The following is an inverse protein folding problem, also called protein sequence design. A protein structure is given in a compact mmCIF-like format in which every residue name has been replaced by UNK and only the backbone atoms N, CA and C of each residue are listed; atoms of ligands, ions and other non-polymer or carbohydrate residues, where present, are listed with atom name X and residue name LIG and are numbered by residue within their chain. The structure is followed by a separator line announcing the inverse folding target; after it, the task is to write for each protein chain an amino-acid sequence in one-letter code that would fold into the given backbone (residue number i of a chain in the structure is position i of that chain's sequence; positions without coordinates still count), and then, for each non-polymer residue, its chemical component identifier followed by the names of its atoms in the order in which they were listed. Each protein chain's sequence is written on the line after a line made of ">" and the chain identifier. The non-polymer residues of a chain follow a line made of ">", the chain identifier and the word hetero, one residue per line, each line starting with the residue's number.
data_IF_799372459220
#
_entry.id   IF_799372459220
#
_cell.length_a   1.000
_cell.length_b   1.000
_cell.length_c   1.000
_cell.angle_alpha   90.00
_cell.angle_beta   90.00
_cell.angle_gamma   90.00
#
_symmetry.space_group_name_H-M   'P 1'
#
loop_
_entity.id
_entity.type
_entity.pdbx_description
1 polymer ?
#
# COMPACT_ATOMS: atom_id res chain seq x y z
N UNK A 1 12.61 -13.43 9.50
CA UNK A 1 12.36 -12.15 10.54
C UNK A 1 10.28 -12.18 9.75
N UNK A 2 9.96 -12.25 8.87
CA UNK A 2 8.75 -12.44 8.23
C UNK A 2 7.46 -13.54 8.39
N UNK A 3 8.34 -14.84 8.41
CA UNK A 3 7.81 -15.99 8.85
C UNK A 3 7.29 -16.26 10.52
N UNK A 4 7.78 -15.80 10.74
CA UNK A 4 7.76 -16.46 12.60
C UNK A 4 6.47 -15.04 13.17
N UNK A 5 5.81 -14.63 12.47
CA UNK A 5 4.54 -13.50 13.28
C UNK A 5 5.30 -12.47 13.55
N UNK A 6 6.12 -12.35 14.01
CA UNK A 6 6.88 -10.85 14.90
C UNK A 6 6.47 -9.93 13.82
N UNK A 7 5.48 -9.40 13.62
CA UNK A 7 5.03 -8.08 12.36
C UNK A 7 5.70 -6.76 13.67
N UNK A 8 5.44 -6.52 14.41
CA UNK A 8 6.13 -5.57 15.91
C UNK A 8 7.54 -5.43 15.51
N UNK A 9 8.23 -6.57 15.73
CA UNK A 9 9.64 -6.47 15.09
C UNK A 9 9.99 -6.07 13.62
N UNK A 10 9.28 -6.53 12.88
CA UNK A 10 9.69 -6.61 11.49
C UNK A 10 9.32 -5.06 10.87
N UNK A 11 8.36 -4.33 11.78
CA UNK A 11 8.15 -2.65 11.35
C UNK A 11 9.27 -2.10 11.84
N UNK A 12 9.76 -2.42 13.27
CA UNK A 12 11.05 -1.84 13.88
C UNK A 12 12.35 -2.01 12.57
N UNK A 13 12.38 -3.28 12.29
CA UNK A 13 13.82 -3.11 11.31
C UNK A 13 13.16 -3.06 9.57
N UNK A 14 12.27 -2.72 9.07
CA UNK A 14 12.00 -1.77 8.22
C UNK A 14 11.88 -0.38 8.34
N UNK A 15 11.52 0.36 9.72
CA UNK A 15 11.78 1.39 9.94
C UNK A 15 13.29 2.17 9.79
N UNK A 16 14.21 1.17 10.46
CA UNK A 16 15.47 1.03 10.74
C UNK A 16 16.16 1.54 8.68
N UNK A 17 15.50 0.52 8.31
CA UNK A 17 16.23 0.47 6.55
C UNK A 17 15.53 1.40 5.74
N UNK A 18 14.45 1.91 6.25
CA UNK A 18 13.97 3.13 5.73
C UNK A 18 14.86 4.36 5.79
N UNK A 19 14.75 4.80 7.14
CA UNK A 19 16.21 5.61 8.05
C UNK A 19 17.28 5.80 7.04
N UNK A 20 17.64 4.16 7.29
CA UNK A 20 19.41 4.38 6.68
C UNK A 20 19.27 4.27 4.89
N UNK A 21 18.17 4.10 4.32
CA UNK A 21 17.66 4.53 2.96
C UNK A 21 18.06 5.94 2.53
N UNK A 22 17.21 6.93 3.83
CA UNK A 22 17.15 8.15 3.68
C UNK A 22 18.09 9.30 3.72
N UNK A 23 19.19 8.79 5.18
CA UNK A 23 20.57 9.03 5.31
C UNK A 23 21.14 8.70 4.50
N UNK A 24 21.63 8.55 3.23
CA UNK A 24 22.63 8.06 1.96
C UNK A 24 22.77 9.49 1.53
N UNK A 25 23.62 9.99 1.36
CA UNK A 25 24.19 11.04 0.86
C UNK A 25 23.88 11.28 -0.80
N UNK A 26 23.53 12.53 -1.14
CA UNK A 26 23.14 12.88 -2.52
C UNK A 26 24.14 12.50 -3.43
N UNK A 27 25.18 12.37 -3.55
CA UNK A 27 25.63 11.67 -4.72
C UNK A 27 25.72 10.30 -5.05
N UNK A 28 24.84 9.82 -4.10
CA UNK A 28 24.89 8.35 -4.19
C UNK A 28 23.84 8.25 -5.04
N UNK A 29 23.63 6.71 -6.49
CA UNK A 29 22.47 7.00 -7.24
C UNK A 29 20.90 6.77 -6.51
N UNK A 30 20.25 7.82 -7.03
CA UNK A 30 19.19 8.06 -6.46
C UNK A 30 18.11 7.03 -7.01
N UNK A 31 18.32 6.33 -7.95
CA UNK A 31 17.48 5.35 -8.30
C UNK A 31 17.66 3.95 -7.39
N UNK A 32 18.34 3.42 -6.96
CA UNK A 32 18.76 2.52 -6.30
C UNK A 32 17.99 2.68 -5.10
N UNK A 33 18.01 3.79 -4.58
CA UNK A 33 17.31 4.28 -3.21
C UNK A 33 15.77 4.14 -3.30
N UNK A 34 15.42 4.50 -4.13
CA UNK A 34 13.99 4.56 -4.73
C UNK A 34 13.69 2.92 -4.99
N UNK A 35 14.23 2.02 -5.57
CA UNK A 35 14.36 0.66 -5.91
C UNK A 35 14.06 0.09 -4.56
N UNK A 36 14.83 0.45 -3.43
CA UNK A 36 14.82 -0.12 -2.48
C UNK A 36 13.86 0.32 -1.55
N UNK A 37 13.78 1.82 -1.31
CA UNK A 37 12.80 2.35 -0.41
C UNK A 37 11.24 2.01 -0.82
N UNK A 38 10.81 1.88 -2.20
CA UNK A 38 9.65 1.38 -2.46
C UNK A 38 9.07 -0.28 -1.74
N UNK A 39 10.28 -1.26 -1.83
CA UNK A 39 9.79 -2.43 -1.21
C UNK A 39 9.72 -2.41 0.28
N UNK A 40 10.86 -1.93 0.78
CA UNK A 40 10.52 -1.66 2.38
C UNK A 40 9.41 -0.90 2.64
N UNK A 41 9.04 -0.01 2.14
CA UNK A 41 7.51 0.70 2.69
C UNK A 41 6.32 -0.42 2.26
N UNK A 42 6.45 -1.18 1.00
CA UNK A 42 5.48 -1.75 0.96
C UNK A 42 5.65 -3.05 2.08
N UNK A 43 6.84 -3.63 2.10
CA UNK A 43 6.73 -4.69 3.48
C UNK A 43 6.29 -4.16 4.93
N UNK A 44 6.57 -3.04 4.87
CA UNK A 44 6.20 -2.17 6.63
C UNK A 44 4.16 -2.39 6.21
N UNK A 45 4.16 -1.96 4.96
CA UNK A 45 2.58 -1.72 4.88
C UNK A 45 2.15 -2.99 5.23
N UNK A 46 2.85 -4.15 4.71
CA UNK A 46 2.06 -5.44 4.55
C UNK A 46 2.36 -5.40 6.24
N UNK A 47 2.73 -5.62 7.61
CA UNK A 47 3.06 -5.85 8.52
C UNK A 47 2.29 -4.76 9.53
N UNK A 48 1.91 -3.24 9.16
CA UNK A 48 0.65 -2.97 9.49
C UNK A 48 -1.03 -3.33 9.26
N UNK A 49 -0.60 -3.85 8.00
CA UNK A 49 -2.34 -4.53 7.61
C UNK A 49 -2.29 -5.76 8.97
N UNK A 50 -0.91 -6.51 8.94
CA UNK A 50 -1.22 -8.02 9.87
C UNK A 50 -1.64 -7.29 11.34
N UNK A 51 -0.99 -6.39 11.54
CA UNK A 51 -1.89 -5.70 12.97
C UNK A 51 -3.29 -5.07 13.18
N UNK A 52 -3.70 -4.73 11.70
CA UNK A 52 -4.57 -3.87 11.58
C UNK A 52 -4.79 -2.06 12.03
N UNK A 53 -3.47 -2.06 11.71
CA UNK A 53 -3.21 -0.32 11.76
C UNK A 53 -3.16 0.14 10.24
N UNK A 54 -4.85 0.29 10.15
CA UNK A 54 -4.96 0.37 8.24
C UNK A 54 -4.53 1.84 7.96
N UNK A 55 -4.37 2.94 8.89
CA UNK A 55 -4.42 4.26 8.84
C UNK A 55 -2.56 4.37 8.00
N UNK A 56 -1.72 3.65 9.05
CA UNK A 56 -0.70 3.67 9.16
C UNK A 56 -0.16 3.11 7.92
N UNK A 57 -0.78 1.77 7.44
CA UNK A 57 -0.43 0.98 6.50
C UNK A 57 -0.70 1.89 5.01
N UNK A 58 -1.80 2.66 5.10
CA UNK A 58 -2.33 3.34 3.96
C UNK A 58 -1.56 4.25 3.29
N UNK A 59 -0.80 4.66 4.66
CA UNK A 59 0.00 5.57 4.29
C UNK A 59 1.73 5.27 3.76
N UNK A 60 2.04 4.10 4.43
CA UNK A 60 3.09 3.22 3.76
C UNK A 60 2.99 2.98 2.65
N UNK A 61 1.94 2.25 1.86
CA UNK A 61 1.62 2.01 1.02
C UNK A 61 1.65 3.09 -0.71
N UNK A 62 0.84 3.92 0.50
CA UNK A 62 1.21 5.61 -0.45
C UNK A 62 2.44 5.77 -1.06
N UNK A 63 3.28 5.81 -0.05
CA UNK A 63 5.03 6.48 -0.40
C UNK A 63 5.58 5.00 -0.97
N UNK A 64 5.18 4.12 -0.76
CA UNK A 64 5.89 3.15 -1.75
C UNK A 64 4.79 3.49 -3.67
N UNK A 65 4.02 3.35 -3.23
CA UNK A 65 3.21 4.17 -4.85
C UNK A 65 4.51 5.14 -5.33
N UNK A 66 4.59 6.47 -4.71
CA UNK A 66 5.34 7.57 -5.02
C UNK A 66 6.89 7.02 -5.28
N UNK A 67 7.47 6.09 -4.40
CA UNK A 67 9.03 5.26 -4.55
C UNK A 67 8.85 5.03 -6.42
N UNK A 68 8.04 4.34 -6.40
CA UNK A 68 7.42 3.00 -7.58
C UNK A 68 5.97 3.44 -7.79
N UNK A 69 5.60 3.90 -9.17
CA UNK A 69 4.30 3.69 -9.65
C UNK A 69 4.28 2.52 -10.79
N UNK A 70 5.18 2.10 -11.53
CA UNK A 70 4.60 1.10 -12.20
C UNK A 70 5.30 -0.06 -12.06
N UNK A 71 5.20 -1.43 -11.83
CA UNK A 71 5.72 -2.55 -11.54
C UNK A 71 4.99 -2.66 -9.89
N UNK A 72 4.39 -2.33 -9.47
CA UNK A 72 3.58 -1.92 -8.17
C UNK A 72 2.48 -2.19 -7.29
N UNK A 73 1.90 -3.17 -8.24
CA UNK A 73 0.30 -3.37 -8.09
C UNK A 73 -0.25 -3.99 -6.97
N UNK A 74 1.00 -4.50 -6.20
CA UNK A 74 1.26 -5.03 -4.65
C UNK A 74 0.97 -4.14 -3.27
N UNK A 75 1.32 -2.87 -4.06
CA UNK A 75 1.18 -1.15 -3.19
C UNK A 75 0.07 -0.42 -3.31
N UNK A 76 -0.76 -0.62 -4.17
CA UNK A 76 -1.72 -0.01 -5.46
C UNK A 76 -2.85 -0.96 -4.06
N UNK A 77 -2.66 -2.50 -4.19
CA UNK A 77 -3.97 -3.10 -3.54
C UNK A 77 -3.90 -3.07 -2.44
N UNK A 78 -2.35 -2.80 -1.75
CA UNK A 78 -2.58 -2.71 0.12
C UNK A 78 -2.74 -1.40 0.30
N UNK A 79 -3.16 -0.39 -0.51
CA UNK A 79 -3.24 1.11 0.09
C UNK A 79 -5.44 0.79 -0.01
N UNK A 80 -5.28 0.56 -1.55
CA UNK A 80 -6.45 0.32 -1.47
C UNK A 80 -7.45 -0.45 -0.76
N UNK A 81 -7.09 -1.76 0.03
CA UNK A 81 -7.49 -2.84 0.84
C UNK A 81 -7.40 -1.92 2.37
N UNK A 82 -6.20 -1.20 2.41
CA UNK A 82 -6.58 -0.37 4.04
C UNK A 82 -7.64 0.57 3.79
N UNK A 83 -7.63 1.17 2.77
CA UNK A 83 -9.32 1.91 2.44
C UNK A 83 -10.26 1.86 2.59
N UNK A 84 -10.64 0.29 2.39
CA UNK A 84 -12.38 -0.41 2.80
C UNK A 84 -11.84 -1.06 3.81
N UNK A 85 -10.64 -1.30 4.26
CA UNK A 85 -11.09 -1.40 5.90
C UNK A 85 -11.36 -0.42 6.52
N UNK A 86 -11.16 1.50 6.34
CA UNK A 86 -10.99 2.51 7.52
C UNK A 86 -13.11 2.55 6.89
N UNK A 87 -13.46 2.67 6.03
CA UNK A 87 -14.68 2.78 5.12
C UNK A 87 -14.69 3.81 4.54
N UNK A 88 -13.53 4.23 4.06
CA UNK A 88 -13.18 5.32 2.74
C UNK A 88 -13.49 4.76 1.11
N UNK A 89 -14.40 4.33 1.20
CA UNK A 89 -14.97 3.09 -0.51
C UNK A 89 -14.83 4.26 -1.60
N UNK A 90 -15.39 5.27 -1.36
CA UNK A 90 -14.65 6.13 -2.32
C UNK A 90 -13.36 7.01 -2.85
N UNK A 91 -12.83 6.98 -1.87
CA UNK A 91 -11.04 6.80 -2.03
C UNK A 91 -10.46 5.67 -2.42
N UNK A 92 -11.51 4.87 -2.29
CA UNK A 92 -10.82 3.73 -2.51
C UNK A 92 -11.01 2.98 -3.79
N UNK A 93 -11.97 3.64 -4.31
CA UNK A 93 -12.68 3.40 -5.87
C UNK A 93 -12.07 4.12 -6.26
N UNK A 94 -11.39 5.66 -6.31
CA UNK A 94 -10.32 6.56 -6.97
C UNK A 94 -8.70 6.05 -7.10
N UNK A 95 -8.87 5.45 -5.59
CA UNK A 95 -6.97 5.01 -5.63
C UNK A 95 -7.30 3.56 -6.53
N UNK A 96 -7.87 2.77 -6.26
CA UNK A 96 -7.76 1.44 -7.41
C UNK A 96 -8.05 1.75 -8.87
N UNK A 97 -8.94 2.90 -9.43
CA UNK A 97 -8.60 3.02 -10.43
C UNK A 97 -7.93 3.66 -11.07
N UNK A 98 -7.07 4.68 -10.34
CA UNK A 98 -5.73 5.13 -10.67
C UNK A 98 -4.74 3.35 -10.87
N UNK A 99 -4.57 2.96 -9.96
CA UNK A 99 -3.52 1.67 -9.77
C UNK A 99 -3.90 0.77 -11.62
N UNK A 100 -4.83 0.37 -11.43
CA UNK A 100 -4.96 -0.02 -13.19
C UNK A 100 -4.96 0.60 -14.50
N UNK A 101 -5.01 1.54 -14.06
CA UNK A 101 -4.50 3.11 -15.61
C UNK A 101 -2.54 2.96 -15.61
N UNK A 102 -2.29 2.82 -14.19
CA UNK A 102 -0.92 2.44 -14.00
C UNK A 102 0.04 1.12 -14.44
N UNK A 103 -1.02 0.10 -13.89
CA UNK A 103 0.41 -1.41 -13.98
C UNK A 103 -0.59 -2.30 -14.81
N UNK A 104 -2.34 -1.55 -15.55
CA UNK A 104 -2.67 -2.31 -16.42
C UNK A 104 -3.72 -3.00 -15.71
N UNK A 105 -4.56 -3.90 -16.53
CA UNK A 105 -5.61 -5.30 -15.50
C UNK A 105 -4.29 -6.21 -15.45
N UNK A 106 -4.59 -6.19 -13.99
CA UNK A 106 -3.99 -6.76 -12.62
C UNK A 106 -4.91 -7.58 -12.51
N UNK A 107 -5.38 -8.47 -11.63
CA UNK A 107 -6.37 -9.36 -11.66
C UNK A 107 -6.68 -9.08 -9.78
N UNK A 108 -6.32 -8.72 -9.14
CA UNK A 108 -6.17 -8.22 -7.88
C UNK A 108 -6.82 -6.99 -7.37
N UNK A 109 -6.35 -6.24 -8.68
CA UNK A 109 -6.77 -4.82 -8.36
C UNK A 109 -8.02 -4.90 -9.15
N UNK A 110 -8.56 -6.04 -9.96
CA UNK A 110 -9.61 -5.75 -10.57
C UNK A 110 -11.00 -6.33 -9.53
N UNK A 111 -10.18 -7.19 -9.01
CA UNK A 111 -11.29 -8.07 -8.03
C UNK A 111 -11.32 -7.00 -6.85
N UNK A 112 -10.27 -6.14 -6.29
CA UNK A 112 -11.02 -5.07 -5.34
C UNK A 112 -11.57 -4.27 -5.52
N UNK A 113 -11.20 -3.90 -6.99
CA UNK A 113 -12.40 -2.66 -7.53
C UNK A 113 -14.05 -3.12 -7.73
N UNK A 114 -14.42 -4.11 -7.98
CA UNK A 114 -15.14 -5.70 -8.10
C UNK A 114 -15.91 -5.06 -6.29
N UNK A 115 -15.41 -5.39 -5.30
CA UNK A 115 -15.76 -5.77 -3.99
C UNK A 115 -15.92 -4.29 -3.40
N UNK A 116 -15.07 -3.03 -3.75
CA UNK A 116 -15.57 -1.69 -3.55
C UNK A 116 -16.63 -0.89 -4.22
N UNK A 117 -17.05 -1.55 -5.66
CA UNK A 117 -18.26 -0.75 -5.88
C UNK A 117 -19.11 -1.98 -5.48
N UNK A 118 -19.18 -2.89 -5.04
CA UNK A 118 -20.62 -3.67 -4.12
C UNK A 118 -20.42 -3.11 -2.84
N UNK A 119 -19.32 -2.62 -2.00
CA UNK A 119 -19.37 -2.26 -0.80
C UNK A 119 -20.53 -0.78 -1.13
N UNK A 120 -20.28 -0.04 -2.30
CA UNK A 120 -20.28 1.85 -2.28
C UNK A 120 -22.09 1.07 -2.72
N UNK A 121 -22.12 0.39 -3.79
CA UNK A 121 -23.95 0.35 -3.84
C UNK A 121 -24.78 -0.45 -2.33
N UNK A 122 -24.15 -1.10 -1.78
CA UNK A 122 -24.98 -1.75 -0.41
C UNK A 122 -24.94 -0.36 0.04
N UNK A 123 -23.98 0.41 0.67
CA UNK A 123 -23.81 1.57 1.50
C UNK A 123 -24.85 2.38 0.62
N UNK A 124 -25.09 2.33 -0.33
CA UNK A 124 -26.60 3.74 -0.95
C UNK A 124 -27.77 3.00 -0.99
N UNK A 125 -27.68 1.71 -0.66
CA UNK A 125 -28.78 1.29 -0.90
C UNK A 125 -29.60 0.99 0.62
N UNK A 126 -29.01 1.08 1.59
CA UNK A 126 -28.79 1.18 2.87
C UNK A 126 -29.40 2.64 3.53
N UNK A 127 -29.06 3.81 2.66
CA UNK A 127 -29.01 4.89 2.96
C UNK A 127 -30.59 5.47 1.93
N UNK A 128 -31.24 4.77 1.60
CA UNK A 128 -32.51 5.12 0.75
C UNK A 128 -33.25 4.36 1.46
#
# INVERSE_FOLDING_TARGET
>A
MYRNQKYAEAIKFYTLGLQMALQRPAWEPSQLVREEVHQLYSNRAQAHMHLQNWPEAAADAEASVEAKRQGNAKAWFRRGRSLVEMGRLEEAKEWVGKGLEVEGEEKDLVVLLEEIERKISEAKAAEA
#
